data_IF_604000792283
#
_entry.id   IF_604000792283
#
_cell.length_a   1.000
_cell.length_b   1.000
_cell.length_c   1.000
_cell.angle_alpha   90.00
_cell.angle_beta   90.00
_cell.angle_gamma   90.00
#
_symmetry.space_group_name_H-M   'P 1'
#
loop_
_entity.id
_entity.type
_entity.pdbx_description
1 polymer ?
#
# COMPACT_ATOMS: atom_id res chain seq x y z
N UNK A 1 -3.25 17.33 -2.36
CA UNK A 1 -2.98 15.70 -2.24
C UNK A 1 -4.34 14.86 -1.61
N UNK A 2 -4.34 15.14 -0.46
CA UNK A 2 -5.69 14.91 -0.19
C UNK A 2 -7.35 15.59 -0.86
N UNK A 3 -7.22 16.13 -1.81
CA UNK A 3 -7.80 16.79 -2.63
C UNK A 3 -8.32 15.80 -4.06
N UNK A 4 -7.05 15.46 -4.21
CA UNK A 4 -7.41 14.31 -5.87
C UNK A 4 -7.66 13.30 -5.56
N UNK A 5 -7.09 12.60 -3.87
CA UNK A 5 -7.63 11.41 -3.41
C UNK A 5 -9.11 11.24 -3.35
N UNK A 6 -9.20 12.61 -2.40
CA UNK A 6 -10.65 12.62 -1.61
C UNK A 6 -11.63 12.66 -2.86
N UNK A 7 -11.26 13.38 -4.37
CA UNK A 7 -12.01 13.45 -5.48
C UNK A 7 -12.54 12.21 -5.94
N UNK A 8 -11.33 11.64 -6.48
CA UNK A 8 -11.25 10.33 -6.85
C UNK A 8 -11.89 9.46 -6.31
N UNK A 9 -11.60 9.33 -5.00
CA UNK A 9 -12.28 7.51 -4.00
C UNK A 9 -13.39 8.28 -2.96
N UNK A 10 -13.74 9.78 -3.24
CA UNK A 10 -15.47 9.80 -2.02
C UNK A 10 -16.85 10.16 -3.11
N UNK A 11 -16.39 9.68 -4.36
CA UNK A 11 -17.41 9.95 -5.14
C UNK A 11 -18.14 9.23 -6.08
N UNK A 12 -17.48 7.64 -6.32
CA UNK A 12 -17.80 6.47 -7.07
C UNK A 12 -17.38 5.54 -5.73
N UNK A 13 -17.88 3.99 -6.24
CA UNK A 13 -16.96 3.16 -5.43
C UNK A 13 -15.92 2.71 -6.63
N UNK A 14 -14.84 3.16 -5.70
CA UNK A 14 -13.12 2.65 -6.57
C UNK A 14 -13.06 1.34 -6.71
N UNK A 15 -14.40 0.52 -7.08
CA UNK A 15 -14.14 -0.46 -7.34
C UNK A 15 -14.74 -1.23 -8.37
N UNK A 16 -15.65 -0.54 -8.64
CA UNK A 16 -16.09 -0.62 -9.79
C UNK A 16 -15.37 -0.77 -11.68
N UNK A 17 -14.14 0.14 -11.51
CA UNK A 17 -13.17 -0.38 -12.46
C UNK A 17 -11.72 -0.95 -12.32
N UNK A 18 -11.73 -1.08 -11.25
CA UNK A 18 -10.57 -2.45 -10.45
C UNK A 18 -10.47 -3.86 -10.46
N UNK A 19 -9.81 -4.70 -11.55
CA UNK A 19 -9.76 -5.77 -11.40
C UNK A 19 -8.24 -6.27 -10.99
N UNK A 20 -8.05 -6.07 -9.16
CA UNK A 20 -6.64 -5.98 -8.66
C UNK A 20 -6.17 -7.37 -8.80
N UNK A 21 -4.83 -7.88 -8.72
CA UNK A 21 -4.34 -9.22 -8.68
C UNK A 21 -5.18 -10.08 -7.62
N UNK A 22 -5.25 -9.63 -6.54
CA UNK A 22 -6.16 -10.58 -5.51
C UNK A 22 -7.41 -10.69 -5.99
N UNK A 23 -8.26 -9.72 -6.46
CA UNK A 23 -10.03 -10.18 -6.63
C UNK A 23 -9.60 -10.94 -7.99
N UNK A 24 -9.07 -11.17 -8.94
CA UNK A 24 -8.49 -11.97 -9.97
C UNK A 24 -8.67 -13.67 -9.65
N UNK A 25 -7.49 -13.90 -8.54
CA UNK A 25 -7.28 -15.54 -8.06
C UNK A 25 -7.17 -14.78 -6.39
N UNK A 26 -7.58 -15.99 -5.75
CA UNK A 26 -7.30 -16.23 -4.28
C UNK A 26 -5.50 -16.60 -4.16
N UNK A 27 -5.21 -17.34 -4.98
CA UNK A 27 -3.38 -17.43 -4.94
C UNK A 27 -3.06 -16.89 -4.77
N UNK A 28 -3.13 -15.69 -5.28
CA UNK A 28 -2.21 -14.46 -5.15
C UNK A 28 -1.56 -14.42 -3.63
N UNK A 29 -3.04 -13.82 -2.80
CA UNK A 29 -3.02 -13.81 -1.52
C UNK A 29 -2.13 -14.94 -0.64
N UNK A 30 -2.09 -16.03 -1.22
CA UNK A 30 -2.06 -17.72 -0.81
C UNK A 30 -0.43 -18.05 -0.59
N UNK A 31 0.11 -16.98 -1.69
CA UNK A 31 1.66 -16.98 -2.12
C UNK A 31 2.10 -15.91 -1.34
N UNK A 32 1.59 -14.85 -1.24
CA UNK A 32 2.06 -13.77 -0.26
C UNK A 32 2.48 -14.26 1.29
N UNK A 33 1.26 -14.91 1.70
CA UNK A 33 0.98 -15.46 2.80
C UNK A 33 2.36 -16.22 3.32
N UNK A 34 2.08 -17.56 2.26
CA UNK A 34 3.58 -18.59 2.38
C UNK A 34 4.59 -17.67 2.26
N UNK A 35 5.20 -16.93 1.71
CA UNK A 35 6.39 -15.94 1.49
C UNK A 35 6.42 -15.15 2.99
N UNK A 36 5.61 -14.04 3.40
CA UNK A 36 5.74 -13.89 4.47
C UNK A 36 6.24 -14.84 5.60
N UNK A 37 5.84 -15.86 5.59
CA UNK A 37 5.74 -17.08 6.73
C UNK A 37 6.86 -17.35 6.61
N UNK A 38 7.77 -18.16 5.58
CA UNK A 38 9.26 -18.23 5.46
C UNK A 38 10.14 -16.95 5.75
N UNK A 39 9.96 -15.86 5.54
CA UNK A 39 10.33 -14.79 5.71
C UNK A 39 10.77 -14.80 7.09
N UNK A 40 9.19 -14.49 8.20
CA UNK A 40 9.10 -14.82 9.88
C UNK A 40 10.16 -15.33 9.61
N UNK A 41 10.21 -16.63 9.52
CA UNK A 41 11.06 -17.68 10.08
C UNK A 41 12.54 -17.83 9.37
N UNK A 42 13.17 -17.01 8.62
CA UNK A 42 14.50 -16.48 8.32
C UNK A 42 14.66 -15.33 8.86
N UNK A 43 13.38 -14.79 9.59
CA UNK A 43 13.93 -13.62 10.69
C UNK A 43 14.51 -13.98 11.98
N UNK A 44 14.51 -15.25 12.18
CA UNK A 44 14.56 -16.16 13.34
C UNK A 44 13.28 -16.10 14.46
N UNK A 45 12.56 -15.83 14.19
CA UNK A 45 10.95 -16.15 14.47
C UNK A 45 10.74 -15.09 15.69
N UNK A 46 10.29 -13.74 15.44
CA UNK A 46 10.81 -12.39 15.85
C UNK A 46 8.93 -12.56 16.97
N UNK A 47 8.86 -12.53 18.35
CA UNK A 47 7.88 -12.49 18.86
C UNK A 47 7.65 -11.16 19.60
N UNK A 48 6.97 -10.22 19.57
CA UNK A 48 6.28 -9.42 18.55
C UNK A 48 6.67 -9.72 17.18
N UNK A 49 5.66 -9.65 16.55
CA UNK A 49 6.23 -9.35 15.03
C UNK A 49 4.63 -8.37 14.07
N UNK A 50 5.32 -7.85 13.35
CA UNK A 50 3.97 -6.90 12.55
C UNK A 50 3.74 -7.39 10.91
N UNK A 51 2.88 -7.65 10.95
CA UNK A 51 2.82 -8.04 9.38
C UNK A 51 1.12 -6.77 9.28
N UNK A 52 2.22 -5.87 7.93
CA UNK A 52 1.21 -4.49 8.05
C UNK A 52 0.75 -4.86 6.15
N UNK A 53 0.10 -4.14 5.97
CA UNK A 53 -0.60 -3.93 4.49
C UNK A 53 -0.94 -2.32 4.04
N UNK A 54 -0.31 -1.75 2.76
CA UNK A 54 -0.21 -0.63 2.62
C UNK A 54 -1.18 -0.36 1.67
N UNK A 55 -2.28 0.41 1.80
CA UNK A 55 -3.70 0.10 0.54
C UNK A 55 -4.12 -0.80 0.65
N UNK A 56 -4.81 -1.60 1.48
CA UNK A 56 -5.64 -3.07 1.62
C UNK A 56 -6.76 -3.13 0.54
N UNK A 57 -7.03 -1.90 0.39
CA UNK A 57 -8.23 -2.05 -0.78
C UNK A 57 -9.29 -2.21 0.11
N UNK A 58 -10.12 -3.63 -0.67
CA UNK A 58 -11.40 -4.71 0.29
C UNK A 58 -10.62 -5.51 1.24
N UNK A 59 -9.30 -5.60 1.36
CA UNK A 59 -8.81 -6.54 2.57
C UNK A 59 -8.26 -7.97 2.29
N UNK A 60 -8.85 -8.27 0.61
CA UNK A 60 -9.38 -9.32 0.14
C UNK A 60 -7.57 -10.08 0.28
N UNK A 61 -6.58 -9.57 -0.03
CA UNK A 61 -5.06 -9.92 0.26
C UNK A 61 -4.95 -10.46 1.61
N UNK A 62 -5.40 -9.61 2.50
CA UNK A 62 -5.03 -9.82 3.30
C UNK A 62 -5.60 -11.21 4.12
N UNK A 63 -7.22 -11.22 4.05
CA UNK A 63 -7.47 -12.38 4.21
C UNK A 63 -7.22 -13.76 4.05
N UNK A 64 -6.77 -13.54 2.75
CA UNK A 64 -6.33 -15.43 1.63
C UNK A 64 -4.68 -15.76 1.97
N UNK A 65 -4.21 -14.23 2.92
CA UNK A 65 -2.52 -14.17 3.02
C UNK A 65 -2.64 -14.71 4.49
N UNK A 66 -3.97 -14.50 5.51
CA UNK A 66 -3.84 -15.07 6.93
C UNK A 66 -4.41 -16.27 7.02
N UNK A 67 -5.30 -16.68 5.93
CA UNK A 67 -5.60 -18.18 5.89
C UNK A 67 -4.26 -18.98 5.81
N UNK A 68 -3.74 -18.61 4.55
CA UNK A 68 -2.32 -19.56 4.13
C UNK A 68 -1.39 -19.28 5.14
N UNK A 69 -1.43 -18.34 6.08
CA UNK A 69 -0.33 -18.29 7.02
C UNK A 69 -0.68 -19.03 8.50
N UNK A 70 -2.13 -19.06 8.68
CA UNK A 70 -2.41 -19.96 9.69
C UNK A 70 -2.50 -21.36 9.64
N UNK A 71 -2.74 -21.91 8.08
CA UNK A 71 -2.39 -23.33 7.79
C UNK A 71 -1.08 -23.65 7.82
N UNK A 72 -0.44 -22.80 7.21
CA UNK A 72 1.22 -23.47 6.56
C UNK A 72 2.38 -23.18 7.94
N UNK A 73 2.35 -22.51 8.54
CA UNK A 73 2.64 -22.00 10.04
C UNK A 73 1.97 -21.24 11.24
N UNK A 74 1.17 -22.23 12.46
CA UNK A 74 0.43 -21.95 12.76
C UNK A 74 0.99 -20.40 14.22
N UNK A 75 2.22 -20.71 14.35
CA UNK A 75 3.33 -20.07 15.77
C UNK A 75 3.36 -18.58 15.09
N UNK A 76 3.44 -17.97 13.74
CA UNK A 76 3.59 -17.22 12.60
C UNK A 76 1.91 -16.21 13.26
N UNK A 77 0.68 -17.10 12.85
CA UNK A 77 -0.51 -16.94 12.96
C UNK A 77 -0.28 -16.02 14.48
N UNK A 78 -0.03 -16.94 15.51
CA UNK A 78 -0.46 -16.47 17.04
C UNK A 78 0.73 -15.14 17.26
N UNK A 79 2.25 -15.37 16.84
CA UNK A 79 2.91 -13.92 17.19
C UNK A 79 2.65 -12.68 16.61
N UNK A 80 2.10 -12.91 15.14
CA UNK A 80 1.59 -11.46 14.46
C UNK A 80 0.87 -10.43 14.51
N UNK A 81 1.05 -9.65 15.04
CA UNK A 81 0.22 -8.55 15.15
C UNK A 81 -0.42 -7.71 13.89
N UNK A 82 -1.28 -7.67 13.69
CA UNK A 82 -2.30 -7.21 12.13
C UNK A 82 -2.07 -5.49 11.64
N UNK A 83 -1.59 -5.20 11.25
CA UNK A 83 -1.74 -3.69 10.83
C UNK A 83 -2.21 -2.91 9.23
N UNK A 84 -2.71 -2.28 9.59
CA UNK A 84 -3.41 -1.82 7.93
C UNK A 84 -3.14 -0.45 7.75
N UNK A 85 -2.97 0.25 6.71
CA UNK A 85 -2.24 1.41 5.98
C UNK A 85 -3.75 1.76 5.58
N UNK A 86 -4.89 2.57 5.80
CA UNK A 86 -5.93 2.69 5.25
C UNK A 86 -6.36 4.06 5.56
N UNK A 87 -6.73 5.48 4.53
CA UNK A 87 -7.27 6.39 5.08
C UNK A 87 -8.80 6.46 4.74
N UNK A 88 -9.20 5.96 3.92
CA UNK A 88 -10.71 5.89 3.81
C UNK A 88 -11.56 5.32 4.54
N UNK A 89 -12.56 6.12 5.34
CA UNK A 89 -13.26 5.28 6.50
C UNK A 89 -14.33 4.49 5.99
N UNK A 90 -14.56 4.58 5.07
CA UNK A 90 -15.57 3.65 4.25
C UNK A 90 -14.80 2.21 4.32
N UNK A 91 -13.63 2.38 3.81
CA UNK A 91 -12.83 0.60 3.17
C UNK A 91 -12.38 0.43 4.76
N UNK A 92 -12.09 1.01 5.59
CA UNK A 92 -11.65 0.64 6.80
C UNK A 92 -13.33 -0.31 7.80
N UNK A 93 -14.45 0.45 7.57
CA UNK A 93 -15.44 -0.33 8.16
C UNK A 93 -15.40 -1.57 7.01
N UNK A 94 -15.43 -1.73 5.49
CA UNK A 94 -15.59 -2.99 5.00
C UNK A 94 -14.26 -4.17 5.72
N UNK A 95 -13.17 -3.57 5.91
CA UNK A 95 -12.18 -4.54 6.24
C UNK A 95 -12.40 -4.86 7.43
N UNK A 96 -12.93 -4.54 8.68
CA UNK A 96 -12.88 -4.27 9.98
C UNK A 96 -13.87 -6.03 10.39
N UNK A 97 -14.95 -5.98 9.25
CA UNK A 97 -15.32 -7.42 9.00
C UNK A 97 -14.63 -8.12 8.47
N UNK A 98 -13.80 -8.26 7.55
CA UNK A 98 -13.24 -9.51 7.17
C UNK A 98 -11.86 -9.49 7.65
N UNK A 99 -11.18 -8.81 8.33
CA UNK A 99 -10.11 -9.20 9.46
C UNK A 99 -10.49 -8.56 10.34
N UNK A 100 -10.73 -9.39 11.43
CA UNK A 100 -11.18 -8.86 13.04
C UNK A 100 -9.03 -9.30 13.39
N UNK A 101 -8.89 -8.07 14.59
CA UNK A 101 -8.21 -8.40 15.09
C UNK A 101 -6.84 -7.39 14.39
N UNK A 102 -7.17 -6.84 13.28
CA UNK A 102 -6.61 -5.73 12.67
C UNK A 102 -6.63 -4.23 13.75
N UNK A 103 -5.56 -3.49 13.21
CA UNK A 103 -5.26 -2.07 13.27
C UNK A 103 -4.86 -1.44 12.61
N UNK A 104 -5.79 -0.51 12.38
CA UNK A 104 -5.61 0.79 11.49
C UNK A 104 -5.38 2.11 11.50
N UNK A 105 -4.50 2.73 10.69
CA UNK A 105 -2.99 3.75 10.36
C UNK A 105 -3.48 4.55 9.78
N UNK A 106 -3.75 5.23 9.62
CA UNK A 106 -3.59 6.48 8.62
C UNK A 106 -2.44 6.84 7.25
N UNK A 107 -1.20 5.81 8.32
CA UNK A 107 0.52 6.56 7.22
C UNK A 107 1.17 5.20 8.24
N UNK A 108 2.09 5.52 7.13
CA UNK A 108 3.39 4.11 7.57
C UNK A 108 3.90 4.70 9.36
N UNK A 109 4.15 5.96 9.05
CA UNK A 109 4.78 6.55 10.53
C UNK A 109 4.04 6.12 11.82
N UNK A 110 2.76 5.67 12.04
CA UNK A 110 2.35 5.31 13.14
C UNK A 110 2.32 3.59 12.97
N UNK A 111 3.02 2.55 12.09
CA UNK A 111 3.55 1.63 12.67
C UNK A 111 4.26 1.39 14.03
N UNK A 112 3.78 0.26 14.88
CA UNK A 112 5.06 0.36 16.26
C UNK A 112 6.14 -0.66 15.34
N UNK A 113 7.36 0.85 16.77
CA UNK A 113 8.54 0.19 16.62
C UNK A 113 9.20 -1.79 16.95
N UNK A 114 8.33 -2.28 15.77
CA UNK A 114 8.89 -3.82 16.22
C UNK A 114 9.54 -4.19 14.65
N UNK A 115 9.81 -5.37 14.74
CA UNK A 115 10.01 -6.60 13.18
C UNK A 115 8.89 -6.38 12.56
N UNK A 116 9.06 -5.69 10.85
CA UNK A 116 8.03 -5.54 10.50
C UNK A 116 8.30 -6.28 8.76
N UNK A 117 7.11 -7.02 8.47
CA UNK A 117 6.90 -7.36 7.19
C UNK A 117 5.76 -6.67 6.72
N UNK A 118 5.62 -5.85 5.60
CA UNK A 118 5.23 -5.22 5.07
C UNK A 118 4.77 -5.41 3.32
N UNK A 119 3.14 -5.64 3.18
CA UNK A 119 2.69 -6.01 2.12
C UNK A 119 2.00 -4.76 1.29
N UNK A 120 2.44 -4.03 0.12
CA UNK A 120 1.83 -3.01 -0.45
C UNK A 120 1.92 -3.49 -1.81
N UNK A 121 1.05 -4.10 -2.24
CA UNK A 121 0.04 -4.74 -3.95
C UNK A 121 -0.27 -3.51 -4.77
N UNK A 122 0.27 -2.69 -5.42
CA UNK A 122 -0.39 -1.49 -6.12
C UNK A 122 -0.47 -0.24 -5.47
N UNK A 123 0.44 -0.22 -4.44
CA UNK A 123 0.31 0.86 -3.65
C UNK A 123 1.09 2.04 -4.15
N UNK A 124 2.78 1.85 -4.90
CA UNK A 124 3.19 2.80 -5.30
C UNK A 124 3.04 3.50 -6.05
N UNK A 125 2.33 2.90 -7.32
CA UNK A 125 1.97 3.24 -8.34
C UNK A 125 0.49 3.93 -8.68
N UNK A 126 -0.26 3.90 -7.29
CA UNK A 126 -0.93 4.89 -6.88
C UNK A 126 -0.41 6.57 -5.98
N UNK A 127 0.74 6.40 -5.59
CA UNK A 127 1.13 7.14 -5.07
C UNK A 127 1.22 8.78 -6.11
N UNK A 128 1.02 9.94 -5.67
CA UNK A 128 1.22 10.96 -6.66
C UNK A 128 2.72 11.16 -7.18
N UNK A 129 2.62 11.49 -8.37
CA UNK A 129 4.41 11.63 -9.24
C UNK A 129 4.38 12.70 -9.27
N UNK A 130 5.79 13.26 -9.45
CA UNK A 130 6.31 14.28 -9.86
C UNK A 130 6.86 14.10 -11.44
N UNK A 131 6.12 15.07 -12.76
CA UNK A 131 6.28 14.73 -14.18
C UNK A 131 7.63 16.12 -14.04
N UNK A 132 8.88 15.29 -14.60
CA UNK A 132 9.65 16.25 -14.71
C UNK A 132 10.40 15.56 -16.54
N UNK A 133 10.36 16.86 -17.87
CA UNK A 133 10.46 17.04 -18.84
C UNK A 133 11.94 17.99 -19.05
N UNK A 134 12.59 16.81 -19.63
CA UNK A 134 14.21 17.64 -20.62
C UNK A 134 13.74 18.59 -21.92
N UNK A 135 14.02 19.66 -21.36
CA UNK A 135 14.48 21.11 -22.27
C UNK A 135 16.00 21.42 -22.64
N UNK A 136 16.14 20.83 -23.54
CA UNK A 136 17.95 20.84 -23.24
C UNK A 136 18.81 20.81 -22.45
N UNK A 137 19.76 21.72 -22.24
CA UNK A 137 20.40 20.97 -20.72
C UNK A 137 19.78 21.30 -19.44
N UNK A 138 18.76 21.81 -19.57
CA UNK A 138 17.74 21.74 -18.12
C UNK A 138 16.86 20.60 -17.97
N UNK A 139 15.85 20.83 -17.30
CA UNK A 139 14.68 20.83 -16.38
C UNK A 139 13.67 21.28 -16.63
N UNK A 140 12.24 21.02 -17.04
CA UNK A 140 11.60 21.70 -16.39
C UNK A 140 10.28 20.48 -16.09
N UNK A 141 9.56 21.08 -14.61
CA UNK A 141 8.48 20.25 -14.00
C UNK A 141 7.36 20.60 -14.44
N UNK A 142 6.54 19.83 -14.80
CA UNK A 142 4.91 19.86 -15.29
C UNK A 142 3.81 19.95 -14.64
N UNK A 143 3.27 20.60 -14.62
CA UNK A 143 2.08 21.04 -13.62
C UNK A 143 0.92 20.74 -14.47
N UNK A 144 -0.35 21.27 -13.84
CA UNK A 144 -1.63 21.32 -14.06
C UNK A 144 -2.60 22.30 -13.86
N UNK A 145 -2.59 23.53 -15.22
CA UNK A 145 -3.58 24.99 -14.92
C UNK A 145 -4.09 24.91 -15.80
N UNK A 146 -5.70 25.72 -15.45
CA UNK A 146 -6.64 26.06 -16.59
C UNK A 146 -7.05 24.58 -17.17
N UNK A 147 -6.57 23.60 -16.88
CA UNK A 147 -7.26 22.39 -17.63
C UNK A 147 -6.22 22.07 -18.66
N UNK A 148 -4.90 22.53 -18.57
CA UNK A 148 -3.83 22.40 -19.21
C UNK A 148 -2.51 21.59 -18.72
N UNK A 149 -1.57 20.80 -19.31
CA UNK A 149 0.08 21.27 -18.87
C UNK A 149 0.54 22.20 -19.22
N UNK A 150 1.28 22.50 -18.07
CA UNK A 150 2.31 23.86 -17.97
C UNK A 150 3.64 23.55 -17.15
N UNK A 151 4.44 23.68 -17.99
CA UNK A 151 6.22 23.31 -17.40
C UNK A 151 6.42 24.94 -16.85
N UNK A 152 7.42 24.39 -16.01
CA UNK A 152 8.18 25.33 -15.19
C UNK A 152 9.48 24.60 -14.83
N UNK A 153 10.33 25.72 -15.75
CA UNK A 153 11.93 25.61 -15.36
C UNK A 153 12.15 25.31 -13.89
N UNK A 154 12.90 24.48 -13.90
CA UNK A 154 13.74 23.86 -12.74
C UNK A 154 15.23 24.30 -12.26
N UNK A 155 15.13 25.01 -11.10
CA UNK A 155 15.97 25.66 -10.99
C UNK A 155 17.39 24.74 -10.32
N UNK A 156 18.53 24.53 -11.17
CA UNK A 156 19.43 23.58 -11.00
C UNK A 156 19.47 22.73 -9.63
N UNK A 157 19.40 23.15 -8.84
CA UNK A 157 19.65 23.28 -7.32
C UNK A 157 18.90 22.06 -6.18
N UNK A 158 17.84 22.05 -6.68
CA UNK A 158 17.16 21.48 -5.63
C UNK A 158 16.24 20.28 -6.26
N UNK A 159 16.42 19.59 -7.24
CA UNK A 159 15.68 18.28 -7.68
C UNK A 159 16.83 17.02 -7.78
N UNK A 160 17.02 16.08 -7.11
CA UNK A 160 18.23 14.82 -8.15
C UNK A 160 17.28 14.51 -8.75
N UNK A 161 17.58 15.14 -10.42
CA UNK A 161 17.36 14.87 -11.76
C UNK A 161 18.31 14.19 -12.30
N UNK A 162 18.01 12.91 -13.54
CA UNK A 162 19.03 12.32 -14.19
C UNK A 162 19.52 13.39 -15.15
N UNK A 163 21.07 12.87 -15.01
CA UNK A 163 21.89 13.84 -15.66
C UNK A 163 21.61 14.14 -17.59
#
# INVERSE_FOLDING_TARGET
MARANAAYYAGRDPFADFATAPEICQGFGEVLGIWAAVTWDRLGRPAPVVLAEAGPGRGTLMRDALRAIRAAMPAFGEALALHLIETSPRLRVAQEALLPGGVWHSGLERLPDAPLILLANEFLDALPVRQFVRRGAGWAERFVSGGRFVEVGCAADKTPLPP
#
